data_IF_051692592096
#
_entry.id   IF_051692592096
#
_cell.length_a   1.000
_cell.length_b   1.000
_cell.length_c   1.000
_cell.angle_alpha   90.00
_cell.angle_beta   90.00
_cell.angle_gamma   90.00
#
_symmetry.space_group_name_H-M   'P 1'
#
loop_
_entity.id
_entity.type
_entity.pdbx_description
1 polymer ?
#
# COMPACT_ATOMS: atom_id res chain seq x y z
N UNK A 1 -37.42 13.83 3.93
CA UNK A 1 -36.19 13.32 3.75
C UNK A 1 -35.62 11.72 3.31
N UNK A 2 -34.71 12.71 1.70
CA UNK A 2 -34.24 11.30 0.86
C UNK A 2 -32.78 10.59 1.55
N UNK A 3 -32.97 9.77 1.59
CA UNK A 3 -31.92 8.89 2.37
C UNK A 3 -30.66 8.46 1.58
N UNK A 4 -29.60 9.71 1.65
CA UNK A 4 -28.52 9.76 0.64
C UNK A 4 -28.13 8.18 -0.10
N UNK A 5 -27.50 7.85 -1.07
CA UNK A 5 -27.52 7.04 -1.43
C UNK A 5 -26.23 5.82 -0.94
N UNK A 6 -26.58 4.73 -0.73
CA UNK A 6 -25.60 3.94 0.06
C UNK A 6 -24.62 3.48 -1.07
N UNK A 7 -23.40 4.88 -0.98
CA UNK A 7 -22.51 3.86 -1.51
C UNK A 7 -21.99 2.30 -1.67
N UNK A 8 -22.58 1.16 -2.66
CA UNK A 8 -22.08 0.11 -2.46
C UNK A 8 -20.45 0.27 -2.79
N UNK A 9 -19.97 -0.74 -2.25
CA UNK A 9 -18.50 -0.70 -2.15
C UNK A 9 -17.95 -1.25 -3.93
N UNK A 10 -17.41 -0.51 -5.07
CA UNK A 10 -17.11 -1.10 -6.18
C UNK A 10 -16.04 -2.52 -5.63
N UNK A 11 -16.51 -3.63 -6.20
CA UNK A 11 -15.31 -4.71 -6.20
C UNK A 11 -14.48 -4.73 -7.29
N UNK A 12 -12.94 -4.94 -7.30
CA UNK A 12 -12.06 -5.20 -7.92
C UNK A 12 -12.27 -5.96 -9.15
N UNK A 13 -11.92 -5.94 -10.05
CA UNK A 13 -12.89 -7.39 -11.27
C UNK A 13 -11.56 -8.10 -11.57
N UNK A 14 -11.71 -9.26 -11.51
CA UNK A 14 -10.63 -10.21 -12.22
C UNK A 14 -10.10 -9.78 -13.65
N UNK A 15 -8.66 -9.77 -13.89
CA UNK A 15 -7.33 -9.44 -15.26
C UNK A 15 -7.35 -10.24 -15.58
N UNK A 16 -7.80 -11.03 -17.30
CA UNK A 16 -7.49 -11.29 -18.41
C UNK A 16 -8.09 -13.06 -17.20
N UNK A 17 -8.99 -13.18 -17.01
CA UNK A 17 -9.40 -14.22 -16.34
C UNK A 17 -10.47 -15.63 -16.90
N UNK A 18 -9.62 -15.92 -18.02
CA UNK A 18 -9.87 -17.00 -19.22
C UNK A 18 -10.03 -18.44 -17.97
N UNK A 19 -10.84 -19.52 -18.84
CA UNK A 19 -11.08 -20.91 -18.10
C UNK A 19 -9.36 -21.07 -18.12
N UNK A 20 -8.84 -20.97 -19.08
CA UNK A 20 -7.21 -21.72 -19.44
C UNK A 20 -6.44 -21.50 -18.70
N UNK A 21 -6.34 -19.96 -18.59
CA UNK A 21 -4.93 -19.45 -17.60
C UNK A 21 -5.08 -19.92 -16.11
N UNK A 22 -7.05 -19.94 -15.96
CA UNK A 22 -6.75 -20.28 -14.84
C UNK A 22 -7.04 -21.82 -14.13
N UNK A 23 -6.95 -22.71 -15.48
CA UNK A 23 -6.56 -24.33 -15.21
C UNK A 23 -4.98 -24.19 -14.81
N UNK A 24 -5.09 -23.80 -16.17
CA UNK A 24 -3.04 -23.58 -16.31
C UNK A 24 -2.15 -23.57 -14.78
N UNK A 25 -2.95 -22.04 -14.48
CA UNK A 25 -2.42 -21.53 -13.27
C UNK A 25 -2.39 -22.31 -12.14
N UNK A 26 -3.50 -23.14 -11.58
CA UNK A 26 -3.87 -23.89 -10.80
C UNK A 26 -3.16 -25.27 -10.87
N UNK A 27 -3.05 -25.84 -11.96
CA UNK A 27 -2.47 -27.28 -12.17
C UNK A 27 -0.93 -26.75 -12.26
N UNK A 28 -0.07 -25.97 -12.08
CA UNK A 28 1.16 -25.43 -12.11
C UNK A 28 1.40 -25.56 -10.77
N UNK A 29 0.71 -24.81 -10.02
CA UNK A 29 0.56 -24.84 -8.61
C UNK A 29 0.73 -25.85 -8.04
N UNK A 30 -0.43 -26.75 -8.18
CA UNK A 30 -0.59 -28.19 -7.29
C UNK A 30 1.13 -28.68 -8.09
N UNK A 31 1.35 -28.82 -9.10
CA UNK A 31 2.65 -30.03 -9.43
C UNK A 31 3.76 -29.11 -8.74
N UNK A 32 4.11 -28.02 -8.87
CA UNK A 32 5.38 -27.04 -8.84
C UNK A 32 5.48 -27.06 -7.04
N UNK A 33 4.33 -26.84 -6.22
CA UNK A 33 4.08 -27.20 -4.85
C UNK A 33 5.50 -28.55 -4.19
N UNK A 34 5.67 -29.18 -5.10
CA UNK A 34 6.43 -30.34 -4.66
C UNK A 34 7.80 -29.94 -4.70
N UNK A 35 8.24 -29.13 -5.51
CA UNK A 35 9.58 -29.23 -5.98
C UNK A 35 9.95 -27.48 -5.44
N UNK A 36 9.04 -27.08 -5.35
CA UNK A 36 9.66 -25.58 -5.06
C UNK A 36 8.77 -24.94 -3.70
N UNK A 37 9.82 -24.30 -2.60
CA UNK A 37 9.37 -23.63 -1.85
C UNK A 37 8.59 -22.45 -2.23
N UNK A 38 7.43 -22.22 -1.17
CA UNK A 38 6.98 -20.68 -0.72
C UNK A 38 7.79 -19.75 -0.61
N UNK A 39 7.74 -18.14 -0.67
CA UNK A 39 8.69 -17.10 -0.03
C UNK A 39 7.26 -16.36 0.48
N UNK A 40 6.95 -16.57 1.39
CA UNK A 40 5.98 -15.75 2.30
C UNK A 40 4.71 -15.67 1.16
N UNK A 41 4.35 -14.62 0.78
CA UNK A 41 2.85 -15.03 0.03
C UNK A 41 2.75 -15.42 -1.52
N UNK A 42 4.54 -15.86 -1.84
CA UNK A 42 4.91 -15.73 -3.60
C UNK A 42 4.98 -16.75 -3.68
N UNK A 43 4.56 -17.35 -4.84
CA UNK A 43 4.93 -18.70 -5.38
C UNK A 43 5.32 -18.39 -6.98
N UNK A 44 6.73 -19.15 -7.10
CA UNK A 44 7.92 -18.52 -8.30
C UNK A 44 7.53 -19.91 -9.28
N UNK A 45 6.24 -19.70 -10.48
CA UNK A 45 5.72 -20.50 -11.72
C UNK A 45 7.39 -20.72 -12.05
N UNK A 46 7.44 -19.52 -12.51
CA UNK A 46 9.21 -19.82 -13.56
C UNK A 46 10.31 -19.24 -13.10
N UNK A 47 10.99 -18.93 -13.87
CA UNK A 47 12.24 -17.85 -14.18
C UNK A 47 11.83 -16.20 -14.23
N UNK A 48 10.37 -16.56 -14.77
CA UNK A 48 9.82 -14.67 -15.27
C UNK A 48 8.61 -14.52 -14.72
N UNK A 49 7.89 -15.55 -14.11
CA UNK A 49 6.40 -15.51 -13.72
C UNK A 49 6.43 -15.79 -12.47
N UNK A 50 5.44 -15.11 -11.14
CA UNK A 50 5.05 -15.49 -10.05
C UNK A 50 3.89 -15.10 -9.64
N UNK A 51 3.20 -15.97 -8.66
CA UNK A 51 1.77 -15.54 -8.04
C UNK A 51 1.70 -15.53 -7.08
N UNK A 52 1.29 -14.61 -6.31
CA UNK A 52 0.75 -14.35 -5.47
C UNK A 52 -0.77 -14.75 -4.59
N UNK A 53 -1.17 -15.43 -3.80
CA UNK A 53 -2.05 -16.25 -3.69
C UNK A 53 -2.67 -16.29 -2.14
N UNK A 54 -3.95 -16.01 -1.94
CA UNK A 54 -4.29 -16.54 -0.24
C UNK A 54 -5.62 -16.24 -0.17
N UNK A 55 -5.66 -16.67 0.81
CA UNK A 55 -7.52 -16.23 1.64
C UNK A 55 -7.56 -14.12 1.28
N UNK A 56 -6.61 -13.87 1.99
CA UNK A 56 -6.60 -12.59 2.70
C UNK A 56 -5.87 -11.62 1.39
N UNK A 57 -5.75 -12.13 0.00
CA UNK A 57 -5.16 -11.71 -0.75
C UNK A 57 -6.63 -10.62 -1.69
N UNK A 58 -6.23 -9.32 -2.37
CA UNK A 58 -7.40 -8.56 -2.93
C UNK A 58 -6.89 -8.55 -4.51
N UNK A 59 -8.08 -9.04 -5.02
CA UNK A 59 -7.79 -8.47 -6.79
C UNK A 59 -7.17 -6.84 -6.52
N UNK A 60 -7.79 -6.24 -5.87
CA UNK A 60 -7.05 -4.29 -5.99
C UNK A 60 -5.91 -4.62 -5.92
N UNK A 61 -4.99 -5.16 -5.56
CA UNK A 61 -3.33 -5.06 -5.83
C UNK A 61 -3.47 -5.27 -7.02
N UNK A 62 -3.87 -5.89 -8.01
CA UNK A 62 -3.92 -6.30 -9.58
C UNK A 62 -4.35 -4.83 -9.96
N UNK A 63 -4.95 -4.58 -9.93
CA UNK A 63 -5.81 -3.13 -10.69
C UNK A 63 -4.90 -2.04 -10.12
N UNK A 64 -4.47 -2.21 -9.02
CA UNK A 64 -3.65 -1.10 -8.56
C UNK A 64 -2.02 -1.58 -9.26
N UNK A 65 -1.48 -2.47 -9.18
CA UNK A 65 -0.25 -2.18 -10.29
C UNK A 65 -0.43 -2.07 -11.90
N UNK A 66 -1.81 -2.23 -12.07
CA UNK A 66 -2.04 -2.17 -13.75
C UNK A 66 -2.44 -0.75 -14.01
N UNK A 67 -2.99 -0.27 -12.70
CA UNK A 67 -3.45 1.67 -12.82
C UNK A 67 -2.18 1.92 -12.45
N UNK A 68 -0.78 1.91 -12.09
CA UNK A 68 0.46 2.78 -11.85
C UNK A 68 1.18 2.50 -13.00
N UNK A 69 1.17 1.66 -13.85
CA UNK A 69 1.81 1.06 -15.11
C UNK A 69 1.24 1.85 -16.15
N UNK A 70 -0.09 2.46 -15.91
CA UNK A 70 -0.35 3.33 -17.17
C UNK A 70 -0.84 4.23 -17.01
N UNK A 71 -0.16 4.83 -15.77
CA UNK A 71 -0.15 6.67 -15.59
C UNK A 71 0.53 6.86 -14.91
N UNK A 72 2.46 6.28 -14.14
CA UNK A 72 2.94 6.73 -14.20
C UNK A 72 4.22 5.65 -14.97
N UNK A 73 5.42 6.52 -14.50
CA UNK A 73 6.90 5.59 -14.93
C UNK A 73 7.10 4.49 -13.92
N UNK A 74 6.44 4.43 -13.18
CA UNK A 74 7.18 3.64 -11.77
C UNK A 74 7.14 2.15 -12.12
N UNK A 75 8.46 1.39 -12.29
CA UNK A 75 8.97 -0.37 -12.49
C UNK A 75 7.64 -0.93 -11.58
N UNK A 76 6.39 -1.81 -12.08
CA UNK A 76 6.30 -2.44 -11.17
C UNK A 76 5.80 -3.67 -11.85
N UNK A 77 5.37 -5.11 -11.41
CA UNK A 77 5.18 -6.42 -12.01
C UNK A 77 3.86 -6.33 -13.26
N UNK A 78 3.96 -6.69 -14.04
CA UNK A 78 3.05 -6.52 -14.84
C UNK A 78 2.21 -7.72 -15.12
N UNK A 79 0.58 -7.04 -14.46
CA UNK A 79 -0.23 -8.53 -14.23
C UNK A 79 -0.70 -9.06 -15.72
N UNK A 80 -0.41 -10.94 -15.59
CA UNK A 80 -0.78 -11.58 -16.54
C UNK A 80 -2.33 -11.86 -16.57
N UNK A 81 -2.57 -12.15 -15.51
CA UNK A 81 -3.70 -12.30 -14.56
C UNK A 81 -4.12 -12.10 -12.80
N UNK A 82 -5.34 -12.39 -13.22
CA UNK A 82 -5.69 -12.01 -11.82
C UNK A 82 -7.68 -12.63 -11.74
N UNK A 83 -7.64 -13.35 -10.46
CA UNK A 83 -8.59 -14.23 -10.49
C UNK A 83 -9.10 -14.64 -9.07
N UNK A 84 -10.47 -14.87 -8.19
CA UNK A 84 -10.75 -15.43 -7.51
C UNK A 84 -11.31 -17.12 -7.29
N UNK A 85 -11.10 -18.13 -6.59
CA UNK A 85 -11.80 -19.17 -6.95
C UNK A 85 -12.04 -19.93 -4.96
N UNK A 86 -12.74 -20.25 -4.80
CA UNK A 86 -13.30 -20.77 -3.63
C UNK A 86 -12.55 -19.83 -2.48
N UNK A 87 -12.50 -18.82 -2.38
CA UNK A 87 -12.37 -17.55 -1.48
C UNK A 87 -10.82 -17.60 -1.28
N UNK A 88 -9.79 -18.20 -2.17
CA UNK A 88 -8.43 -17.61 -2.79
C UNK A 88 -8.31 -16.75 -4.07
N UNK A 89 -7.66 -15.47 -3.92
CA UNK A 89 -7.65 -14.87 -4.56
C UNK A 89 -5.99 -14.93 -5.32
N UNK A 90 -6.03 -15.26 -6.63
CA UNK A 90 -4.44 -15.17 -7.29
C UNK A 90 -4.11 -14.09 -7.88
N UNK A 91 -3.19 -13.69 -7.90
CA UNK A 91 -2.58 -12.60 -8.88
C UNK A 91 -1.62 -12.98 -9.36
N UNK A 92 -1.21 -13.32 -11.01
CA UNK A 92 -0.37 -14.08 -11.83
C UNK A 92 0.21 -13.08 -12.25
N UNK A 93 1.60 -12.75 -12.21
CA UNK A 93 2.17 -11.19 -12.86
C UNK A 93 4.04 -12.14 -12.71
N UNK A 94 4.35 -10.47 -13.62
CA UNK A 94 5.70 -10.65 -13.67
C UNK A 94 6.51 -10.60 -12.63
N UNK A 95 7.84 -11.74 -12.65
CA UNK A 95 8.66 -11.62 -11.70
C UNK A 95 9.95 -10.68 -11.88
N UNK A 96 10.23 -9.46 -11.33
CA UNK A 96 11.20 -8.55 -11.00
C UNK A 96 12.09 -9.14 -10.56
N UNK A 97 13.40 -8.96 -11.53
CA UNK A 97 14.44 -9.59 -11.09
C UNK A 97 15.66 -8.44 -10.44
N UNK A 98 15.46 -8.10 -9.12
CA UNK A 98 16.06 -7.32 -8.18
C UNK A 98 16.35 -7.87 -7.27
N UNK A 99 16.79 -6.79 -6.24
CA UNK A 99 17.26 -7.06 -4.28
C UNK A 99 16.66 -5.93 -3.74
N UNK A 100 16.34 -6.64 -2.76
CA UNK A 100 15.51 -5.88 -2.06
C UNK A 100 16.26 -4.67 -1.34
N UNK A 101 16.19 -3.23 -1.38
CA UNK A 101 16.86 -2.24 -1.36
C UNK A 101 17.26 -2.51 0.47
N UNK A 102 17.15 -3.07 0.96
CA UNK A 102 16.95 -3.11 2.98
C UNK A 102 18.12 -4.20 2.71
N UNK A 103 18.56 -5.16 1.81
CA UNK A 103 19.81 -5.76 2.31
C UNK A 103 21.05 -5.30 1.65
N UNK A 104 21.82 -5.29 2.10
CA UNK A 104 23.04 -4.13 2.19
C UNK A 104 23.03 -3.05 2.23
N UNK A 105 21.99 -1.94 2.37
CA UNK A 105 21.75 -0.43 2.30
C UNK A 105 22.75 -0.17 2.62
N UNK A 106 23.04 -0.66 4.45
CA UNK A 106 24.05 -0.03 5.12
C UNK A 106 25.76 -0.44 4.81
N UNK A 107 25.87 -0.83 3.71
CA UNK A 107 26.97 -1.53 3.13
C UNK A 107 27.08 -0.50 1.81
N UNK A 108 26.02 0.15 1.10
CA UNK A 108 26.68 1.12 0.22
C UNK A 108 26.91 2.15 0.25
N UNK A 109 27.70 2.75 -1.10
CA UNK A 109 28.03 4.15 -1.02
C UNK A 109 27.11 5.37 -0.76
N UNK A 110 27.39 6.15 -0.27
CA UNK A 110 26.76 7.61 -0.38
C UNK A 110 25.89 8.09 -1.63
N UNK A 111 27.04 7.74 -2.82
CA UNK A 111 26.87 8.02 -3.81
C UNK A 111 25.91 7.11 -4.85
N UNK A 112 26.11 5.62 -4.14
CA UNK A 112 24.78 4.77 -4.77
C UNK A 112 23.23 4.78 -3.84
N UNK A 113 23.58 5.21 -3.01
CA UNK A 113 22.31 5.62 -1.93
C UNK A 113 21.69 7.24 -2.48
N UNK A 114 22.34 8.06 -2.50
CA UNK A 114 21.45 9.06 -3.42
C UNK A 114 21.10 9.03 -4.35
N UNK A 115 21.54 8.12 -5.55
CA UNK A 115 20.50 7.33 -6.89
C UNK A 115 19.47 7.14 -6.42
N UNK A 116 19.62 5.70 -5.61
CA UNK A 116 18.63 5.00 -5.36
C UNK A 116 17.30 5.85 -4.27
N UNK A 117 17.64 7.00 -3.79
CA UNK A 117 16.69 8.05 -3.10
C UNK A 117 16.38 8.83 -4.14
N UNK A 118 17.13 9.13 -5.21
CA UNK A 118 16.34 10.35 -6.08
C UNK A 118 15.48 9.61 -6.86
N UNK A 119 15.75 8.64 -7.17
CA UNK A 119 14.88 7.49 -8.09
C UNK A 119 12.87 7.68 -7.40
N UNK A 120 13.35 7.12 -6.26
CA UNK A 120 12.39 7.13 -5.17
C UNK A 120 11.21 8.21 -5.38
N UNK A 121 11.97 9.32 -5.10
CA UNK A 121 11.50 11.37 -4.81
C UNK A 121 10.96 11.38 -5.80
N UNK A 122 11.32 10.66 -7.55
CA UNK A 122 10.92 11.26 -8.98
C UNK A 122 9.76 10.18 -9.12
N UNK A 123 9.74 9.02 -8.29
CA UNK A 123 8.29 8.24 -8.24
C UNK A 123 7.67 8.48 -7.77
N UNK A 124 7.76 8.93 -6.45
CA UNK A 124 6.50 9.41 -6.03
C UNK A 124 5.85 10.83 -6.30
N UNK A 125 7.34 11.77 -6.62
CA UNK A 125 6.29 12.75 -7.35
C UNK A 125 5.52 12.68 -8.38
N UNK A 126 5.74 11.23 -9.68
CA UNK A 126 5.03 11.16 -10.46
C UNK A 126 3.88 10.40 -9.92
N UNK A 127 3.70 9.56 -8.73
CA UNK A 127 2.76 8.94 -8.26
C UNK A 127 1.66 10.15 -8.28
N UNK A 128 2.16 11.34 -6.99
CA UNK A 128 1.39 12.80 -6.54
C UNK A 128 0.87 13.54 -7.61
N UNK A 129 1.09 13.33 -9.08
CA UNK A 129 0.38 14.18 -10.15
C UNK A 129 -0.79 13.00 -10.49
N UNK A 130 -1.55 11.92 -10.31
CA UNK A 130 -2.55 11.32 -10.43
C UNK A 130 -3.53 12.18 -9.60
N UNK A 131 -4.76 12.78 -10.35
CA UNK A 131 -5.62 13.12 -9.77
C UNK A 131 -6.46 11.99 -9.15
N UNK A 132 -6.69 12.35 -8.14
CA UNK A 132 -8.17 11.99 -7.22
C UNK A 132 -9.27 11.88 -8.06
N UNK A 133 -10.21 10.56 -8.36
CA UNK A 133 -11.28 10.66 -9.06
C UNK A 133 -12.39 11.40 -7.99
N UNK A 134 -12.15 11.50 -6.99
CA UNK A 134 -13.02 12.38 -5.86
C UNK A 134 -12.62 12.61 -4.61
N UNK A 135 -13.28 12.84 -3.15
CA UNK A 135 -13.09 13.05 -2.10
C UNK A 135 -12.56 11.86 -1.05
N UNK A 136 -13.11 10.64 -1.74
CA UNK A 136 -13.38 9.26 -1.00
C UNK A 136 -11.91 8.76 -0.71
N UNK A 137 -11.24 8.62 0.77
CA UNK A 137 -10.83 7.28 0.73
C UNK A 137 -11.25 6.19 0.44
N UNK A 138 -10.07 5.15 -0.54
CA UNK A 138 -10.70 4.11 -1.16
C UNK A 138 -9.38 3.33 -1.86
N UNK A 139 -9.59 2.10 -2.28
CA UNK A 139 -8.65 1.53 -2.81
C UNK A 139 -8.47 2.41 -4.15
N UNK A 140 -8.46 1.66 -4.94
CA UNK A 140 -8.36 2.31 -7.22
C UNK A 140 -9.48 2.00 -7.48
N UNK A 141 -10.45 1.08 -7.06
CA UNK A 141 -11.57 0.93 -7.58
C UNK A 141 -12.85 1.22 -7.10
N UNK A 142 -12.46 2.17 -5.84
CA UNK A 142 -13.54 3.06 -5.26
C UNK A 142 -13.77 2.01 -4.05
N UNK A 143 -13.44 1.05 -3.68
CA UNK A 143 -13.98 -0.20 -2.64
C UNK A 143 -12.99 0.19 -1.25
N UNK A 144 -12.98 -1.39 -0.81
CA UNK A 144 -12.83 -1.41 0.64
C UNK A 144 -10.84 -1.54 0.50
N UNK A 145 -10.47 -0.85 1.22
CA UNK A 145 -8.89 -0.72 1.81
C UNK A 145 -8.18 -2.11 2.30
N UNK A 146 -6.77 -2.12 2.50
CA UNK A 146 -6.62 -3.39 3.00
C UNK A 146 -5.32 -2.60 3.87
N UNK A 147 -4.95 -2.92 5.48
CA UNK A 147 -3.91 -2.39 5.92
C UNK A 147 -4.06 -3.40 7.57
N UNK A 148 -2.85 -4.30 7.31
CA UNK A 148 -3.11 -5.19 9.32
C UNK A 148 -2.03 -4.52 10.14
N UNK A 149 -2.03 -3.09 9.98
CA UNK A 149 -0.90 -2.41 10.74
C UNK A 149 -2.30 -1.42 11.82
N UNK A 150 -3.30 -1.38 11.16
CA UNK A 150 -4.70 -0.51 11.49
C UNK A 150 -5.29 -0.98 12.61
N UNK A 151 -5.83 -0.26 13.70
CA UNK A 151 -6.38 -1.46 14.95
C UNK A 151 -7.84 -1.57 14.11
N UNK A 152 -8.42 -2.89 14.44
CA UNK A 152 -9.94 -3.30 14.02
C UNK A 152 -9.31 -4.20 13.18
N UNK A 153 -10.36 -4.69 12.49
CA UNK A 153 -10.67 -5.33 10.85
C UNK A 153 -9.36 -4.78 9.72
N UNK A 154 -8.46 -5.86 9.21
CA UNK A 154 -7.60 -5.74 8.20
C UNK A 154 -8.38 -4.97 7.09
N UNK A 155 -9.37 -5.46 6.68
CA UNK A 155 -10.31 -4.59 5.80
C UNK A 155 -11.44 -3.90 6.50
N UNK A 156 -11.37 -2.31 6.17
CA UNK A 156 -11.83 -1.37 5.98
C UNK A 156 -12.35 -0.33 5.13
N UNK A 157 -13.46 0.71 5.38
CA UNK A 157 -13.55 1.64 4.22
C UNK A 157 -14.58 1.18 3.70
N UNK A 158 -14.61 1.64 2.25
CA UNK A 158 -14.22 2.99 2.09
C UNK A 158 -15.22 4.61 2.83
N UNK A 159 -14.26 5.23 2.87
CA UNK A 159 -14.70 6.65 3.53
C UNK A 159 -15.06 7.80 2.70
N UNK A 160 -15.93 8.26 3.03
CA UNK A 160 -16.66 9.30 1.93
C UNK A 160 -15.73 10.81 2.24
N UNK A 161 -15.22 11.13 2.92
CA UNK A 161 -13.98 11.91 3.40
C UNK A 161 -13.04 11.54 3.99
N UNK A 162 -11.98 12.70 4.08
CA UNK A 162 -10.83 11.90 4.99
C UNK A 162 -11.20 12.33 6.45
N UNK A 163 -11.93 12.99 6.66
CA UNK A 163 -12.48 12.91 7.93
C UNK A 163 -13.25 11.98 8.65
N UNK A 164 -14.00 11.10 7.27
CA UNK A 164 -14.63 10.13 8.19
C UNK A 164 -13.67 9.04 8.28
N UNK A 165 -12.44 8.60 7.39
CA UNK A 165 -11.30 8.27 7.83
C UNK A 165 -10.77 8.08 9.05
N UNK A 166 -10.85 9.74 9.12
CA UNK A 166 -9.71 9.87 10.71
C UNK A 166 -11.01 9.61 11.70
N UNK A 167 -12.17 9.96 11.88
CA UNK A 167 -13.31 9.34 12.95
C UNK A 167 -13.03 7.85 13.29
N UNK A 168 -12.86 6.95 11.68
CA UNK A 168 -12.07 5.94 12.37
C UNK A 168 -11.32 5.63 12.85
N UNK A 169 -9.92 5.75 12.71
CA UNK A 169 -8.64 5.73 12.97
C UNK A 169 -8.51 5.99 14.54
N UNK A 170 -9.42 6.79 15.13
CA UNK A 170 -9.88 6.98 16.57
C UNK A 170 -11.27 6.34 17.02
N UNK A 171 -11.15 5.10 16.39
CA UNK A 171 -12.64 3.92 16.99
C UNK A 171 -13.81 5.10 17.12
N UNK A 172 -14.23 5.94 15.93
CA UNK A 172 -15.52 6.81 16.41
C UNK A 172 -15.73 7.80 17.50
N UNK A 173 -14.46 7.72 18.30
CA UNK A 173 -14.70 8.83 19.82
C UNK A 173 -14.74 10.15 18.67
N UNK A 174 -15.58 11.09 19.74
CA UNK A 174 -16.16 12.26 19.31
C UNK A 174 -15.57 13.13 20.44
N UNK A 175 -15.27 14.35 20.10
CA UNK A 175 -14.92 15.58 21.05
C UNK A 175 -15.70 15.95 22.24
N UNK A 176 -14.84 15.81 23.80
CA UNK A 176 -15.54 15.86 24.87
C UNK A 176 -14.53 16.94 25.50
N UNK A 177 -15.14 17.38 26.68
CA UNK A 177 -14.32 18.27 27.23
C UNK A 177 -13.47 17.44 28.44
N UNK A 178 -13.45 16.19 28.29
CA UNK A 178 -12.89 15.57 29.10
C UNK A 178 -11.89 14.58 28.75
N UNK A 179 -11.71 14.76 27.33
CA UNK A 179 -10.85 13.99 26.85
C UNK A 179 -9.31 14.91 26.82
N UNK A 180 -8.16 14.29 27.04
CA UNK A 180 -6.97 14.33 27.22
C UNK A 180 -5.99 15.30 26.39
N UNK A 181 -5.47 16.46 26.22
CA UNK A 181 -5.23 17.75 25.94
C UNK A 181 -4.51 17.45 24.50
N UNK A 182 -3.72 16.40 24.50
CA UNK A 182 -3.29 15.70 23.17
C UNK A 182 -4.32 14.99 22.41
N UNK A 183 -4.88 14.20 23.12
CA UNK A 183 -6.26 13.88 21.89
C UNK A 183 -6.39 14.60 21.89
N UNK A 184 -7.36 15.80 22.10
CA UNK A 184 -8.35 17.12 22.04
C UNK A 184 -7.25 17.71 20.53
N UNK A 185 -5.97 17.51 20.55
CA UNK A 185 -5.32 18.55 19.45
C UNK A 185 -5.12 17.25 18.80
N UNK A 186 -5.04 15.75 18.44
CA UNK A 186 -5.57 15.13 17.23
C UNK A 186 -6.49 15.06 16.52
N UNK A 187 -7.72 15.13 17.45
CA UNK A 187 -9.13 15.50 17.29
C UNK A 187 -9.29 16.53 16.43
N UNK A 188 -8.82 17.71 17.01
CA UNK A 188 -9.09 18.94 16.12
C UNK A 188 -8.35 19.45 14.78
N UNK A 189 -7.25 18.48 14.47
CA UNK A 189 -6.23 18.69 13.72
C UNK A 189 -7.19 17.64 12.41
N UNK A 190 -7.79 16.63 12.76
CA UNK A 190 -8.25 15.43 11.93
C UNK A 190 -9.55 15.69 11.50
N UNK A 191 -10.32 16.86 12.24
CA UNK A 191 -11.42 17.21 11.67
C UNK A 191 -11.34 18.38 10.90
N UNK A 192 -10.37 18.70 10.96
CA UNK A 192 -10.39 20.70 10.55
C UNK A 192 -10.11 20.22 8.30
N UNK A 193 -9.78 21.09 7.84
CA UNK A 193 -9.55 21.39 6.52
C UNK A 193 -9.35 20.40 5.54
N UNK A 194 -8.84 19.51 4.86
CA UNK A 194 -8.17 18.54 4.18
C UNK A 194 -8.26 18.67 2.59
N UNK A 195 -6.91 18.65 2.12
CA UNK A 195 -6.94 18.81 0.47
C UNK A 195 -7.66 17.31 0.29
N UNK A 196 -8.15 17.54 -1.02
CA UNK A 196 -7.94 16.02 -1.93
C UNK A 196 -7.40 15.18 -1.15
N UNK A 197 -7.88 14.01 -1.21
CA UNK A 197 -7.06 12.43 -1.18
C UNK A 197 -5.39 12.63 -2.02
N UNK A 198 -4.93 11.80 -1.87
CA UNK A 198 -3.45 11.71 -2.97
C UNK A 198 -3.34 10.06 -2.89
N UNK A 199 -3.23 9.58 -3.83
CA UNK A 199 -2.45 8.18 -4.04
C UNK A 199 -1.40 7.92 -4.24
N UNK A 200 -1.26 6.65 -2.64
CA UNK A 200 -0.49 6.44 -1.54
C UNK A 200 -0.36 4.80 -1.99
N UNK A 201 1.12 4.58 -2.04
CA UNK A 201 1.57 3.07 -1.99
C UNK A 201 0.77 2.31 -0.22
N UNK A 202 1.33 3.39 0.52
CA UNK A 202 1.11 2.95 1.80
C UNK A 202 2.13 2.13 2.55
N UNK A 203 3.19 1.70 1.98
CA UNK A 203 4.21 0.55 2.57
C UNK A 203 5.29 0.75 1.53
N UNK A 204 5.90 1.93 1.51
CA UNK A 204 7.17 2.41 0.80
C UNK A 204 8.51 1.82 1.43
N UNK A 205 8.41 0.97 2.00
CA UNK A 205 9.40 -0.06 2.91
C UNK A 205 10.92 -0.20 2.11
N UNK A 206 12.06 -0.65 2.50
CA UNK A 206 12.83 -0.83 2.03
C UNK A 206 13.07 -2.49 1.35
N UNK A 207 12.07 -3.29 2.28
CA UNK A 207 11.70 -4.76 1.56
C UNK A 207 10.91 -4.53 0.25
N UNK A 208 10.07 -3.82 0.48
CA UNK A 208 9.12 -3.52 -1.27
C UNK A 208 9.81 -2.69 -2.43
N UNK A 209 10.74 -2.35 -2.33
CA UNK A 209 11.55 -1.60 -3.22
C UNK A 209 12.84 -2.47 -3.63
N UNK A 210 13.12 -3.10 -5.40
CA UNK A 210 13.70 -4.09 -5.76
C UNK A 210 14.89 -2.63 -6.60
N UNK A 211 16.04 -2.76 -6.23
CA UNK A 211 17.24 -2.50 -7.22
C UNK A 211 18.11 -3.45 -7.88
N UNK A 212 18.55 -3.05 -8.93
CA UNK A 212 19.97 -3.69 -9.48
C UNK A 212 20.77 -2.94 -9.62
N UNK A 213 21.72 -2.95 -8.76
CA UNK A 213 22.87 -1.83 -8.42
C UNK A 213 22.37 -0.67 -8.37
N UNK A 214 22.05 0.33 -8.44
CA UNK A 214 21.99 1.55 -8.10
C UNK A 214 20.01 2.32 -8.92
N UNK A 215 20.14 0.97 -9.87
CA UNK A 215 18.72 1.27 -10.64
C UNK A 215 17.57 0.77 -9.56
N UNK A 216 16.31 1.56 -9.14
CA UNK A 216 15.69 1.01 -9.20
C UNK A 216 14.40 0.28 -10.36
N UNK A 217 14.47 -1.10 -9.93
CA UNK A 217 13.84 -1.77 -11.77
C UNK A 217 12.42 -2.55 -10.97
N UNK A 218 11.95 -1.89 -9.53
CA UNK A 218 10.78 -2.54 -8.90
C UNK A 218 10.00 -1.88 -7.84
N UNK A 219 8.73 -1.37 -7.56
CA UNK A 219 8.04 -1.33 -6.46
C UNK A 219 7.10 -2.22 -6.71
N UNK A 220 7.15 -2.94 -5.46
CA UNK A 220 6.50 -4.49 -5.30
C UNK A 220 5.10 -3.93 -3.88
N UNK A 221 3.99 -4.92 -4.11
CA UNK A 221 3.56 -5.10 -2.39
C UNK A 221 2.62 -4.25 -2.38
N UNK A 222 1.68 -3.78 -3.29
CA UNK A 222 0.56 -2.60 -3.51
C UNK A 222 -0.75 -2.87 -3.11
N UNK A 223 -0.15 -3.69 -1.99
CA UNK A 223 -1.57 -4.56 -1.10
C UNK A 223 -2.84 -3.61 -0.04
N UNK A 224 -1.48 -2.71 0.83
CA UNK A 224 -2.24 -1.33 0.99
C UNK A 224 -2.23 0.08 0.10
N UNK A 225 -2.30 0.07 -0.94
CA UNK A 225 -2.53 0.83 -1.43
C UNK A 225 -3.98 1.69 -2.38
N UNK A 226 -3.78 3.11 -2.04
CA UNK A 226 -5.19 3.35 -2.20
C UNK A 226 -5.03 5.08 -2.50
N UNK A 227 -6.32 5.95 -2.38
CA UNK A 227 -6.38 7.38 -2.04
C UNK A 227 -6.36 7.91 -0.59
N UNK A 228 -5.41 7.99 -0.32
CA UNK A 228 -5.39 8.97 1.62
C UNK A 228 -5.21 10.42 1.62
N UNK A 229 -5.19 10.83 3.18
CA UNK A 229 -4.58 11.94 3.14
C UNK A 229 -3.05 12.01 3.04
N UNK A 230 -2.67 13.22 2.49
CA UNK A 230 -1.19 13.74 1.93
C UNK A 230 -0.19 13.05 2.73
N UNK A 231 -0.27 13.21 4.34
CA UNK A 231 1.06 12.43 5.23
C UNK A 231 0.83 10.99 5.48
N UNK A 232 -0.36 10.49 4.64
CA UNK A 232 0.05 9.14 5.20
C UNK A 232 1.00 8.13 4.61
N UNK A 233 1.28 8.33 3.59
CA UNK A 233 2.64 7.56 2.92
C UNK A 233 4.15 7.63 3.66
N UNK A 234 3.84 9.26 4.37
CA UNK A 234 5.06 10.14 5.11
C UNK A 234 5.03 8.84 6.32
N UNK A 235 4.08 9.07 6.61
CA UNK A 235 3.81 8.20 8.32
C UNK A 235 4.17 6.71 8.36
N UNK A 236 3.40 6.28 7.43
CA UNK A 236 3.77 4.46 7.17
C UNK A 236 4.69 4.36 6.62
N UNK A 237 5.39 4.62 5.74
CA UNK A 237 6.60 4.79 5.63
C UNK A 237 7.95 4.93 6.81
N UNK A 238 7.63 5.63 7.55
CA UNK A 238 8.66 5.89 8.62
C UNK A 238 8.45 5.27 10.07
N UNK A 239 7.04 4.68 9.92
CA UNK A 239 6.73 3.21 11.01
C UNK A 239 7.71 1.74 10.37
N UNK A 240 9.08 2.13 10.17
CA UNK A 240 9.87 0.89 9.68
C UNK A 240 9.40 -0.41 10.90
N UNK A 241 9.60 -1.66 10.19
CA UNK A 241 10.38 -3.05 10.72
C UNK A 241 11.10 -2.62 11.75
N UNK A 242 11.32 -3.57 12.84
CA UNK A 242 12.95 -2.98 13.63
C UNK A 242 13.81 -3.88 13.14
N UNK A 243 13.81 -4.00 12.07
CA UNK A 243 15.11 -5.28 11.28
C UNK A 243 15.52 -4.14 10.88
N UNK A 244 14.78 -2.90 10.05
CA UNK A 244 15.25 -1.75 8.74
C UNK A 244 15.22 -0.72 9.42
N UNK A 245 15.39 -0.06 10.91
CA UNK A 245 15.35 1.03 11.50
C UNK A 245 16.12 2.21 10.70
N UNK A 246 17.70 1.59 10.02
CA UNK A 246 17.97 2.41 9.05
C UNK A 246 17.19 3.56 8.14
N UNK A 247 16.06 2.65 7.62
CA UNK A 247 15.09 3.44 6.29
C UNK A 247 14.82 4.60 6.85
N UNK A 248 14.27 4.78 8.73
CA UNK A 248 13.43 5.69 9.03
C UNK A 248 14.38 7.09 8.43
N UNK A 249 15.95 7.10 8.40
CA UNK A 249 16.75 7.92 8.80
C UNK A 249 16.60 8.38 7.18
N UNK A 250 16.39 7.38 6.12
CA UNK A 250 15.94 7.52 4.50
C UNK A 250 14.76 8.50 4.13
N UNK A 251 14.00 7.77 4.92
CA UNK A 251 12.59 8.69 4.77
C UNK A 251 12.36 10.35 4.08
N UNK A 252 12.91 11.00 4.68
CA UNK A 252 13.36 12.85 5.00
C UNK A 252 13.73 13.24 3.59
N UNK A 253 14.63 11.89 2.82
CA UNK A 253 15.12 12.30 1.47
C UNK A 253 14.80 12.10 0.17
N UNK A 254 13.27 10.99 0.45
CA UNK A 254 12.43 10.71 -0.79
C UNK A 254 11.60 11.38 -0.49
N UNK A 255 10.51 11.43 0.45
CA UNK A 255 9.43 11.76 0.67
C UNK A 255 9.33 13.05 1.56
N UNK A 256 8.71 14.61 1.38
CA UNK A 256 8.37 15.72 1.99
C UNK A 256 8.01 15.36 3.29
N UNK A 257 9.18 15.67 4.16
CA UNK A 257 8.83 15.51 5.68
C UNK A 257 7.41 16.24 6.18
N UNK A 258 6.80 15.14 6.82
CA UNK A 258 5.69 15.99 7.52
C UNK A 258 5.83 15.78 9.15
N UNK A 259 6.58 16.71 9.80
CA UNK A 259 6.96 16.29 11.18
C UNK A 259 5.65 16.60 12.24
N UNK A 260 4.74 17.72 11.84
CA UNK A 260 3.69 17.72 12.59
C UNK A 260 2.78 16.60 12.67
N UNK A 261 2.25 16.07 11.45
CA UNK A 261 1.76 15.01 10.82
C UNK A 261 2.52 13.90 12.05
N UNK A 262 3.23 13.38 11.53
CA UNK A 262 4.01 12.54 12.57
C UNK A 262 3.82 12.64 14.31
N UNK A 263 3.93 13.53 14.80
CA UNK A 263 3.46 14.06 16.09
C UNK A 263 2.64 13.58 16.60
N UNK A 264 1.14 13.99 15.33
CA UNK A 264 -0.33 13.90 15.94
C UNK A 264 -0.10 12.42 15.33
N UNK A 265 0.05 11.70 14.39
CA UNK A 265 0.33 10.26 14.01
C UNK A 265 0.53 9.35 15.39
N UNK A 266 1.51 9.48 16.07
CA UNK A 266 2.19 8.89 17.30
C UNK A 266 1.32 9.05 18.25
N UNK A 267 0.75 10.15 18.37
CA UNK A 267 -0.68 10.11 19.63
C UNK A 267 -1.52 9.46 19.06
N UNK A 268 -1.78 9.55 18.17
CA UNK A 268 -3.10 8.51 17.71
C UNK A 268 -3.08 7.11 17.65
N UNK A 269 -1.67 6.65 17.40
CA UNK A 269 -1.32 5.44 17.55
C UNK A 269 -1.47 5.30 19.65
N UNK A 270 -0.45 6.24 20.28
CA UNK A 270 -0.33 5.62 21.49
C UNK A 270 -1.51 5.50 22.08
N UNK A 271 -2.79 6.15 21.80
CA UNK A 271 -4.50 6.07 22.05
C UNK A 271 -5.28 5.14 21.81
N UNK A 272 -5.26 4.84 20.24
CA UNK A 272 -5.61 4.27 19.62
C UNK A 272 -5.44 3.06 18.53
N UNK A 273 -4.44 2.54 18.64
CA UNK A 273 -3.74 1.63 17.72
C UNK A 273 -3.40 0.82 18.78
N UNK A 274 -2.80 -0.48 18.15
CA UNK A 274 -2.84 -2.17 18.75
C UNK A 274 -1.67 -1.92 18.99
N UNK A 275 -1.35 -2.35 20.57
CA UNK A 275 -0.09 -2.35 21.78
C UNK A 275 0.21 -3.43 21.50
#
# INVERSE_FOLDING_TARGET
MRVPPTIVPSESKPINNTCLRRFLVLVSIKFLKHFRPRHGGIFFLSKEICVKYGPLKNLSEASTMQFIRQHTSIPVPEIICSFTRNGCTYIVMERIHGEMVGRGWTSRTDESKAKILSQLQEMVADMRRIAPPNSAVSNIDGGILYDCRIHGPMRFGPFKSIQNFHKYLRGGLEPHADNPGDVSEVMAWQDGPWPAPVFTHGDLSSLNILARGDEVVGIIDWETAGWYPVYWEYTTASYVNPQNLFWKDEVDRFLEPMSKEMALEEIRQKYFGDV
#
